data_IF_053886763575
#
_entry.id   IF_053886763575
#
_cell.length_a   1.000
_cell.length_b   1.000
_cell.length_c   1.000
_cell.angle_alpha   90.00
_cell.angle_beta   90.00
_cell.angle_gamma   90.00
#
_symmetry.space_group_name_H-M   'P 1'
#
loop_
_entity.id
_entity.type
_entity.pdbx_description
1 polymer ?
#
# COMPACT_ATOMS: atom_id res chain seq x y z
N UNK A 1 0.26 -24.87 -25.41
CA UNK A 1 1.32 -25.13 -23.97
C UNK A 1 1.82 -23.27 -23.91
N UNK A 2 2.21 -23.10 -23.06
CA UNK A 2 2.66 -21.96 -22.94
C UNK A 2 4.66 -21.88 -22.91
N UNK A 3 5.27 -21.30 -23.07
CA UNK A 3 6.43 -21.21 -22.79
C UNK A 3 7.13 -21.32 -21.49
N UNK A 4 8.22 -21.85 -21.34
CA UNK A 4 8.78 -22.44 -20.24
C UNK A 4 9.62 -21.02 -19.75
N UNK A 5 9.02 -20.29 -18.17
CA UNK A 5 9.52 -19.21 -17.88
C UNK A 5 8.51 -17.96 -18.20
N UNK A 6 7.29 -18.27 -18.45
CA UNK A 6 6.40 -17.40 -18.47
C UNK A 6 5.34 -17.01 -17.34
N UNK A 7 4.94 -15.93 -17.45
CA UNK A 7 4.44 -15.20 -15.95
C UNK A 7 3.05 -14.95 -16.50
N UNK A 8 2.11 -15.09 -15.91
CA UNK A 8 0.44 -14.29 -15.76
C UNK A 8 0.61 -13.04 -14.74
N UNK A 9 0.74 -12.24 -15.22
CA UNK A 9 0.73 -11.27 -14.49
C UNK A 9 -1.02 -10.22 -14.23
N UNK A 10 -0.97 -10.17 -13.29
CA UNK A 10 -2.61 -9.66 -12.90
C UNK A 10 -2.28 -8.41 -12.17
N UNK A 11 -2.68 -6.83 -12.92
CA UNK A 11 -3.21 -6.04 -12.67
C UNK A 11 -4.11 -5.81 -12.06
N UNK A 12 -4.92 -4.80 -11.27
CA UNK A 12 -6.43 -4.52 -10.65
C UNK A 12 -5.88 -2.81 -10.23
N UNK A 13 -7.47 -2.18 -10.94
CA UNK A 13 -7.90 -0.85 -10.76
C UNK A 13 -8.46 -0.50 -9.92
N UNK A 14 -8.33 -0.18 -8.45
CA UNK A 14 -9.27 -0.12 -7.35
C UNK A 14 -9.94 1.35 -7.66
N UNK A 15 -10.36 1.69 -8.15
CA UNK A 15 -11.79 2.54 -8.18
C UNK A 15 -12.68 1.61 -9.41
N UNK A 16 -11.91 1.61 -10.14
CA UNK A 16 -13.45 0.43 -11.24
C UNK A 16 -13.41 -0.90 -11.03
N UNK A 17 -12.79 -1.37 -9.97
CA UNK A 17 -12.63 -2.70 -9.64
C UNK A 17 -12.44 -3.53 -10.84
N UNK A 18 -11.30 -3.28 -11.82
CA UNK A 18 -11.04 -3.94 -13.08
C UNK A 18 -9.85 -4.61 -12.80
N UNK A 19 -10.08 -5.97 -13.18
CA UNK A 19 -8.68 -7.00 -12.95
C UNK A 19 -8.26 -6.83 -14.94
N UNK A 20 -6.90 -6.64 -15.32
CA UNK A 20 -6.76 -7.21 -16.42
C UNK A 20 -5.04 -7.65 -16.31
N UNK A 21 -5.07 -8.81 -17.38
CA UNK A 21 -3.99 -9.69 -17.31
C UNK A 21 -2.82 -9.47 -18.12
N UNK A 22 -1.78 -9.82 -18.13
CA UNK A 22 -0.73 -10.04 -19.10
C UNK A 22 0.32 -10.49 -18.77
N UNK A 23 0.56 -11.68 -20.39
CA UNK A 23 1.64 -12.58 -20.42
C UNK A 23 2.92 -12.17 -20.62
N UNK A 24 3.46 -12.24 -19.95
CA UNK A 24 5.12 -12.08 -19.62
C UNK A 24 6.02 -13.30 -20.09
N UNK A 25 6.75 -12.67 -20.94
CA UNK A 25 7.59 -14.04 -21.54
C UNK A 25 8.98 -13.42 -21.15
N UNK A 26 9.91 -14.36 -20.50
CA UNK A 26 11.30 -14.25 -20.10
C UNK A 26 12.37 -14.39 -21.02
N UNK A 27 11.65 -14.91 -22.58
CA UNK A 27 12.79 -14.54 -24.00
C UNK A 27 12.67 -12.80 -23.94
N UNK A 28 11.98 -12.07 -23.45
CA UNK A 28 11.88 -10.34 -23.97
C UNK A 28 12.62 -9.92 -22.96
N UNK A 29 13.02 -10.24 -21.69
CA UNK A 29 13.63 -9.89 -20.62
C UNK A 29 12.72 -9.25 -19.52
N UNK A 30 11.69 -9.15 -19.87
CA UNK A 30 10.49 -8.71 -19.11
C UNK A 30 10.71 -9.48 -17.44
N UNK A 31 10.81 -8.71 -16.91
CA UNK A 31 10.58 -9.20 -15.19
C UNK A 31 9.49 -8.98 -14.57
N UNK A 32 8.78 -9.72 -13.64
CA UNK A 32 7.32 -9.59 -13.23
C UNK A 32 7.67 -8.39 -12.06
N UNK A 33 6.16 -7.93 -11.74
CA UNK A 33 5.87 -6.90 -10.83
C UNK A 33 7.13 -5.78 -10.77
N UNK A 34 7.49 -5.24 -12.03
CA UNK A 34 8.19 -4.24 -12.82
C UNK A 34 7.34 -3.85 -13.79
N UNK A 35 8.17 -2.63 -14.34
CA UNK A 35 7.28 -1.64 -15.86
C UNK A 35 8.15 -2.64 -16.95
N UNK A 36 7.01 -2.83 -17.76
CA UNK A 36 7.48 -3.66 -19.20
C UNK A 36 6.40 -3.11 -20.15
N UNK A 37 6.18 -3.90 -20.90
CA UNK A 37 5.45 -3.69 -22.39
C UNK A 37 3.99 -3.75 -21.71
N UNK A 38 3.23 -4.21 -20.70
CA UNK A 38 1.81 -4.60 -20.52
C UNK A 38 1.78 -4.07 -19.54
N UNK A 39 2.89 -2.93 -18.68
CA UNK A 39 2.85 -2.06 -17.63
C UNK A 39 3.97 -1.25 -17.87
N UNK A 40 3.27 0.63 -17.46
CA UNK A 40 4.01 1.21 -17.70
C UNK A 40 3.45 2.36 -16.69
N UNK A 41 4.87 3.48 -16.53
CA UNK A 41 4.28 4.70 -15.76
C UNK A 41 2.89 5.30 -15.66
N UNK A 42 2.56 5.32 -17.65
CA UNK A 42 1.12 5.72 -17.37
C UNK A 42 0.08 4.62 -16.89
N UNK A 43 0.43 3.44 -17.08
CA UNK A 43 -1.09 2.58 -16.32
C UNK A 43 -0.52 2.98 -14.99
N UNK A 44 0.15 2.79 -14.34
CA UNK A 44 0.35 3.13 -12.56
C UNK A 44 -0.16 4.86 -12.26
N UNK A 45 -0.06 5.77 -12.92
CA UNK A 45 -0.11 7.07 -13.05
C UNK A 45 -2.30 7.03 -13.26
N UNK A 46 -2.69 6.15 -13.71
CA UNK A 46 -3.88 5.90 -14.50
C UNK A 46 -4.81 5.28 -13.38
N UNK A 47 -4.30 5.13 -12.33
CA UNK A 47 -4.19 3.79 -11.02
C UNK A 47 -4.61 2.31 -11.17
N UNK A 48 -3.71 1.96 -12.49
CA UNK A 48 -3.45 0.21 -12.32
C UNK A 48 -2.50 -0.24 -11.22
N UNK A 49 -2.05 -1.25 -10.57
CA UNK A 49 -1.45 -2.14 -9.99
C UNK A 49 -0.96 -3.26 -10.17
N UNK A 50 -0.10 -3.46 -10.44
CA UNK A 50 0.43 -5.27 -10.39
C UNK A 50 0.34 -5.69 -8.51
N UNK A 51 -0.41 -7.03 -8.74
CA UNK A 51 -0.94 -7.31 -7.40
C UNK A 51 -0.82 -8.60 -7.29
N UNK A 52 -0.37 -9.46 -8.50
CA UNK A 52 -0.23 -10.52 -8.58
C UNK A 52 0.73 -11.16 -9.66
N UNK A 53 1.35 -11.83 -9.77
CA UNK A 53 1.94 -12.60 -11.02
C UNK A 53 2.33 -14.49 -10.45
N UNK A 54 1.91 -14.89 -11.33
CA UNK A 54 1.99 -16.33 -11.42
C UNK A 54 2.36 -17.50 -12.46
N UNK A 55 3.18 -17.98 -12.71
CA UNK A 55 4.03 -18.96 -13.35
C UNK A 55 2.85 -19.63 -14.28
N UNK A 56 2.84 -19.38 -15.53
CA UNK A 56 2.04 -19.36 -16.86
C UNK A 56 1.80 -20.44 -17.50
N UNK A 57 2.95 -21.67 -17.24
CA UNK A 57 3.72 -22.58 -17.88
C UNK A 57 2.02 -23.45 -17.92
N UNK A 58 1.00 -23.76 -16.89
CA UNK A 58 0.38 -24.75 -17.22
C UNK A 58 -1.06 -24.04 -17.09
N UNK A 59 -1.13 -23.04 -16.93
CA UNK A 59 -2.72 -21.77 -16.54
C UNK A 59 -3.52 -22.75 -17.71
N UNK A 60 -4.71 -22.75 -17.65
CA UNK A 60 -5.44 -23.09 -18.75
C UNK A 60 -6.45 -21.69 -18.79
N UNK A 61 -7.54 -21.42 -19.33
CA UNK A 61 -8.15 -20.33 -19.66
C UNK A 61 -9.05 -20.24 -18.05
N UNK A 62 -9.32 -21.54 -17.63
CA UNK A 62 -10.37 -21.08 -16.08
C UNK A 62 -9.48 -20.78 -14.97
N UNK A 63 -8.26 -21.08 -14.88
CA UNK A 63 -7.54 -20.91 -14.11
C UNK A 63 -7.05 -19.41 -13.87
N UNK A 64 -6.80 -18.72 -15.21
CA UNK A 64 -7.23 -17.24 -15.61
C UNK A 64 -8.12 -16.04 -14.74
N UNK A 65 -9.67 -16.68 -15.41
CA UNK A 65 -10.81 -16.49 -14.84
C UNK A 65 -10.81 -16.32 -13.33
N UNK A 66 -10.32 -17.39 -12.72
CA UNK A 66 -10.54 -17.77 -11.57
C UNK A 66 -9.61 -17.43 -10.90
N UNK A 67 -8.41 -17.25 -11.02
CA UNK A 67 -7.44 -15.85 -10.41
C UNK A 67 -7.73 -14.40 -10.61
N UNK A 68 -8.47 -14.20 -12.05
CA UNK A 68 -9.10 -12.67 -11.81
C UNK A 68 -9.84 -12.35 -10.93
N UNK A 69 -11.06 -13.21 -10.55
CA UNK A 69 -11.94 -13.26 -9.63
C UNK A 69 -11.56 -13.30 -8.17
N UNK A 70 -10.77 -13.90 -8.16
CA UNK A 70 -9.91 -13.99 -6.25
C UNK A 70 -9.64 -12.63 -6.20
N UNK A 71 -8.43 -12.30 -7.06
CA UNK A 71 -7.90 -10.51 -7.31
C UNK A 71 -9.09 -9.98 -6.84
N UNK A 72 -9.73 -9.79 -7.46
CA UNK A 72 -11.26 -8.83 -7.40
C UNK A 72 -12.07 -9.15 -5.78
N UNK A 73 -12.01 -9.93 -5.85
CA UNK A 73 -12.82 -10.53 -4.43
C UNK A 73 -11.38 -10.24 -3.22
N UNK A 74 -10.28 -10.33 -3.31
CA UNK A 74 -9.38 -10.29 -2.12
C UNK A 74 -9.55 -8.68 -1.70
N UNK A 75 -9.46 -8.05 -2.76
CA UNK A 75 -9.41 -6.35 -2.86
C UNK A 75 -10.24 -5.89 -2.41
N UNK A 76 -11.63 -5.95 -2.69
CA UNK A 76 -13.02 -5.54 -2.51
C UNK A 76 -12.96 -5.92 -0.59
N UNK A 77 -12.99 -7.36 -0.53
CA UNK A 77 -12.72 -7.81 1.37
C UNK A 77 -11.86 -7.15 1.87
N UNK A 78 -10.56 -6.89 1.44
CA UNK A 78 -9.41 -5.99 1.88
C UNK A 78 -10.24 -4.47 2.38
N UNK A 79 -10.83 -4.05 1.16
CA UNK A 79 -11.35 -2.43 1.55
C UNK A 79 -12.44 -2.56 2.81
N UNK A 80 -13.12 -3.55 2.57
CA UNK A 80 -14.36 -3.68 3.48
C UNK A 80 -13.92 -3.84 4.91
N UNK A 81 -12.93 -4.61 4.88
CA UNK A 81 -12.73 -5.10 6.13
C UNK A 81 -11.66 -3.79 6.92
N UNK A 82 -10.73 -3.08 6.27
CA UNK A 82 -10.61 -1.74 6.47
C UNK A 82 -11.45 -1.11 7.06
N UNK A 83 -12.70 -0.84 6.23
CA UNK A 83 -13.77 0.28 7.01
C UNK A 83 -14.25 0.03 8.13
N UNK A 84 -14.67 -1.31 8.46
CA UNK A 84 -14.65 -1.88 9.87
C UNK A 84 -13.81 -1.83 11.09
N UNK A 85 -12.62 -2.52 10.52
CA UNK A 85 -11.72 -2.52 11.67
C UNK A 85 -10.56 -1.17 11.59
N UNK A 86 -10.39 -1.25 12.91
CA UNK A 86 -9.53 -0.03 13.04
C UNK A 86 -10.51 1.47 13.43
N UNK A 87 -11.31 1.47 13.89
CA UNK A 87 -12.21 2.80 13.55
C UNK A 87 -11.68 3.72 14.18
N UNK A 88 -11.03 3.77 15.67
CA UNK A 88 -10.17 4.18 16.44
C UNK A 88 -8.48 4.29 16.03
N UNK A 89 -7.66 4.03 15.40
CA UNK A 89 -6.43 4.15 14.88
C UNK A 89 -6.19 4.11 13.77
N UNK A 90 -7.47 4.59 12.46
CA UNK A 90 -7.48 4.84 11.25
C UNK A 90 -7.46 6.41 11.15
N UNK A 91 -6.49 6.69 10.33
CA UNK A 91 -6.03 7.42 9.66
C UNK A 91 -5.97 7.96 7.96
N UNK A 92 -6.84 8.81 8.21
CA UNK A 92 -7.17 8.77 6.71
C UNK A 92 -7.30 10.88 6.00
N UNK A 93 -5.84 10.71 5.12
CA UNK A 93 -5.68 12.32 4.71
C UNK A 93 -5.72 12.25 3.66
N UNK A 94 -6.13 13.19 2.68
CA UNK A 94 -6.19 13.65 1.35
C UNK A 94 -6.38 11.95 0.40
N UNK A 95 -7.62 11.45 0.95
CA UNK A 95 -7.42 10.18 0.30
C UNK A 95 -6.62 8.53 0.84
N UNK A 96 -5.65 8.99 1.22
CA UNK A 96 -4.76 8.16 1.59
C UNK A 96 -5.39 7.15 2.73
N UNK A 97 -5.29 5.92 3.42
CA UNK A 97 -5.95 5.56 4.25
C UNK A 97 -4.32 5.46 5.40
N UNK A 98 -3.79 5.30 6.52
CA UNK A 98 -2.99 5.00 7.12
C UNK A 98 -2.95 3.84 8.78
N UNK A 99 -2.77 2.79 9.07
CA UNK A 99 -3.42 2.69 10.40
C UNK A 99 -1.99 3.59 11.31
N UNK A 100 -2.43 3.85 12.52
CA UNK A 100 -2.02 4.45 13.23
C UNK A 100 -1.51 3.55 14.32
N UNK A 101 -0.05 3.50 14.81
CA UNK A 101 0.17 2.59 15.93
C UNK A 101 1.55 3.58 17.22
N UNK A 102 1.22 3.24 18.27
CA UNK A 102 1.53 3.67 19.19
C UNK A 102 3.78 3.69 18.92
N UNK A 103 4.06 5.01 19.14
CA UNK A 103 5.64 5.42 18.92
C UNK A 103 6.58 3.90 19.11
N UNK A 104 7.06 3.55 18.11
CA UNK A 104 8.46 2.38 18.28
C UNK A 104 7.70 1.04 18.21
N UNK A 105 6.18 1.13 17.17
CA UNK A 105 5.34 0.16 17.11
C UNK A 105 5.04 0.59 15.66
N UNK A 106 5.16 -0.77 15.00
CA UNK A 106 5.01 -0.30 13.55
C UNK A 106 5.95 -0.14 12.65
N UNK A 107 6.47 -0.77 11.56
CA UNK A 107 8.07 -0.37 10.94
C UNK A 107 7.38 0.38 9.69
N UNK A 108 6.20 0.74 9.71
CA UNK A 108 5.90 1.54 8.35
C UNK A 108 7.00 2.87 8.25
N UNK A 109 7.25 3.34 7.45
CA UNK A 109 7.81 4.19 6.63
C UNK A 109 9.79 4.45 7.67
N UNK A 110 9.93 3.09 7.50
CA UNK A 110 11.24 2.72 7.99
C UNK A 110 11.16 3.37 10.17
N UNK A 111 9.96 3.29 10.53
CA UNK A 111 10.03 4.17 11.77
C UNK A 111 9.63 5.31 12.36
N UNK A 112 9.63 5.89 11.06
CA UNK A 112 9.47 7.47 11.12
C UNK A 112 8.19 8.04 12.14
N UNK A 113 8.28 8.73 13.25
CA UNK A 113 6.94 9.18 13.89
C UNK A 113 6.26 10.45 13.15
N UNK A 114 5.21 10.10 13.35
CA UNK A 114 4.15 11.21 12.97
C UNK A 114 3.31 12.18 13.60
N UNK A 115 2.94 13.49 13.55
CA UNK A 115 2.17 14.36 13.73
C UNK A 115 0.77 14.15 13.33
N UNK A 116 -0.25 13.79 13.60
CA UNK A 116 -1.87 13.93 12.70
C UNK A 116 -2.74 15.14 13.47
N UNK A 117 -2.78 15.75 12.64
CA UNK A 117 -3.88 17.15 12.69
C UNK A 117 -5.37 16.44 12.18
N UNK A 118 -6.49 16.16 13.47
CA UNK A 118 -7.58 15.97 13.38
C UNK A 118 -8.49 17.25 12.27
N UNK A 119 -9.05 17.00 11.87
CA UNK A 119 -10.42 17.46 11.29
C UNK A 119 -11.39 18.16 12.17
N UNK A 120 -11.54 17.05 12.82
CA UNK A 120 -12.16 17.64 14.32
C UNK A 120 -11.45 18.57 15.09
N UNK A 121 -11.54 19.35 15.55
CA UNK A 121 -10.78 20.21 16.64
C UNK A 121 -10.78 19.93 17.87
N UNK A 122 -11.73 18.97 18.62
CA UNK A 122 -12.28 19.09 19.44
C UNK A 122 -11.21 17.48 20.24
N UNK A 123 -10.06 16.52 18.97
CA UNK A 123 -9.41 16.02 19.14
C UNK A 123 -7.91 16.55 19.60
N UNK A 124 -6.90 16.12 20.45
CA UNK A 124 -5.85 16.45 20.77
C UNK A 124 -5.05 15.79 19.10
N UNK A 125 -3.95 16.51 18.96
CA UNK A 125 -2.98 15.90 18.03
C UNK A 125 -2.85 14.63 18.29
N UNK A 126 -2.39 13.14 17.45
CA UNK A 126 -1.70 12.38 17.75
C UNK A 126 -0.30 12.17 17.13
N UNK A 127 0.69 12.06 18.42
CA UNK A 127 2.02 11.61 17.57
C UNK A 127 2.03 10.12 17.71
N UNK A 128 2.66 9.24 16.83
CA UNK A 128 2.51 7.54 16.58
C UNK A 128 3.52 7.83 15.37
N UNK A 129 3.40 6.05 15.52
CA UNK A 129 3.57 5.87 13.69
C UNK A 129 2.93 5.24 12.88
N UNK A 130 3.22 5.68 11.26
CA UNK A 130 2.06 5.19 10.73
C UNK A 130 2.34 4.00 9.65
N UNK A 131 1.16 3.34 9.15
CA UNK A 131 1.79 2.31 8.29
C UNK A 131 0.60 2.56 7.32
N UNK A 132 1.25 2.98 5.99
CA UNK A 132 0.29 3.08 4.97
C UNK A 132 -0.72 1.61 4.51
N UNK A 133 -1.53 1.66 4.32
CA UNK A 133 -2.63 0.93 3.28
C UNK A 133 -2.66 1.23 2.11
N UNK A 134 -2.63 2.60 1.86
CA UNK A 134 -2.64 2.80 0.24
C UNK A 134 -3.76 3.99 0.30
N UNK A 135 -3.89 4.20 -1.27
CA UNK A 135 -5.18 5.62 -1.46
C UNK A 135 -6.68 4.64 -1.39
N UNK A 136 -7.69 5.29 -0.75
CA UNK A 136 -8.88 4.90 -0.52
C UNK A 136 -9.18 4.77 -1.96
N UNK A 137 -10.29 3.47 -2.16
CA UNK A 137 -10.60 3.84 -3.74
C UNK A 137 -11.90 4.45 -3.73
N UNK A 138 -12.29 5.36 -4.74
CA UNK A 138 -13.51 6.34 -4.81
C UNK A 138 -14.82 5.33 -4.76
N UNK A 139 -14.93 3.87 -4.58
CA UNK A 139 -16.62 3.15 -4.28
C UNK A 139 -16.34 3.21 -2.82
N UNK A 140 -15.39 3.80 -1.97
CA UNK A 140 -15.17 3.60 -0.85
C UNK A 140 -15.03 5.16 0.37
N UNK A 141 -14.86 6.29 -0.70
CA UNK A 141 -14.98 7.05 0.10
C UNK A 141 -16.22 8.00 1.02
N UNK A 142 -16.74 7.46 0.28
CA UNK A 142 -18.45 7.59 1.47
C UNK A 142 -18.59 6.77 3.19
N UNK A 143 -17.53 5.85 2.80
CA UNK A 143 -17.25 5.03 3.93
C UNK A 143 -16.24 4.82 4.63
N UNK A 144 -14.90 5.52 4.04
CA UNK A 144 -13.37 5.67 4.76
C UNK A 144 -13.25 7.20 4.52
N UNK A 145 -14.33 8.48 5.07
CA UNK A 145 -13.58 9.56 4.57
C UNK A 145 -12.49 9.83 4.83
N UNK A 146 -12.25 11.23 4.62
CA UNK A 146 -11.00 11.54 5.33
C UNK A 146 -11.04 12.07 7.15
N UNK A 147 -10.47 11.82 7.89
CA UNK A 147 -10.61 12.47 9.18
C UNK A 147 -9.54 13.38 9.41
N UNK A 148 -8.51 13.12 8.79
CA UNK A 148 -7.40 14.24 9.33
C UNK A 148 -7.01 15.36 7.91
N UNK A 149 -6.82 16.56 8.72
CA UNK A 149 -6.34 17.53 8.22
C UNK A 149 -4.68 17.66 7.33
N UNK A 150 -3.74 16.86 8.20
CA UNK A 150 -2.52 17.02 7.87
C UNK A 150 -2.04 16.02 8.46
N UNK A 151 -1.25 15.14 7.32
CA UNK A 151 -0.08 14.04 8.63
C UNK A 151 1.37 14.96 8.47
N UNK A 152 2.21 15.01 9.46
CA UNK A 152 3.29 15.62 9.63
C UNK A 152 4.43 15.15 10.02
N UNK A 153 5.68 14.73 9.01
CA UNK A 153 6.77 13.74 9.75
C UNK A 153 7.53 14.84 11.30
N UNK A 154 7.73 13.68 11.75
CA UNK A 154 8.38 14.54 12.92
C UNK A 154 10.05 14.11 13.03
N UNK A 155 10.83 14.94 12.44
CA UNK A 155 12.14 15.36 12.47
C UNK A 155 12.63 14.99 13.60
N UNK A 156 12.33 14.95 14.56
CA UNK A 156 12.60 15.38 16.20
C UNK A 156 13.36 14.38 17.01
N UNK A 157 12.76 13.15 16.35
CA UNK A 157 13.99 11.94 16.64
C UNK A 157 15.16 12.21 16.56
N UNK A 158 15.75 12.76 16.38
CA UNK A 158 17.40 12.53 16.26
C UNK A 158 18.28 12.06 17.92
N UNK A 159 18.49 11.07 17.13
CA UNK A 159 20.17 10.19 18.06
C UNK A 159 19.91 10.77 19.40
N UNK A 160 19.07 10.22 20.45
CA UNK A 160 19.80 10.66 21.62
C UNK A 160 20.55 8.81 21.86
N UNK A 161 21.95 8.53 21.15
CA UNK A 161 22.16 7.63 21.59
C UNK A 161 24.13 8.29 22.35
N UNK A 162 23.64 7.79 23.77
CA UNK A 162 24.89 7.52 24.36
C UNK A 162 25.60 9.02 24.75
N UNK A 163 25.55 9.94 26.14
CA UNK A 163 26.48 10.31 26.64
C UNK A 163 27.29 9.45 26.60
N UNK A 164 28.74 9.53 26.46
CA UNK A 164 29.98 9.53 26.97
C UNK A 164 30.47 10.67 27.45
N UNK A 165 30.84 11.23 28.71
CA UNK A 165 31.99 11.88 28.99
C UNK A 165 32.90 11.45 28.71
N UNK A 166 34.18 11.67 27.84
CA UNK A 166 35.60 11.04 28.58
C UNK A 166 35.95 12.50 29.07
N UNK A 167 36.20 12.44 30.39
CA UNK A 167 37.23 13.14 31.65
C UNK A 167 38.80 12.96 30.12
N UNK A 168 39.50 13.64 29.80
CA UNK A 168 40.58 13.95 29.34
C UNK A 168 41.25 14.56 31.02
N UNK A 169 41.76 13.67 32.43
CA UNK A 169 42.25 14.53 32.86
C UNK A 169 44.14 14.49 32.45
N UNK A 170 44.92 15.76 32.59
CA UNK A 170 46.32 15.82 32.85
C UNK A 170 46.94 15.66 33.50
#
# INVERSE_FOLDING_TARGET
MREQGSYLELHYHADTRKVRTYLLSLEGNEEPLRFHAGFSQADFDAGWKQVKAIDASRLTAGDIDFAMAEVAAFQERYWLDLAKAHKHDRVVCNGHHYTMHELGKGCGFGGAGFRVIWLDASKPEAHCNLSAQGRVPLWMRARIPDNAASIIEDHNHGTDHDGHQNEIAH
#
